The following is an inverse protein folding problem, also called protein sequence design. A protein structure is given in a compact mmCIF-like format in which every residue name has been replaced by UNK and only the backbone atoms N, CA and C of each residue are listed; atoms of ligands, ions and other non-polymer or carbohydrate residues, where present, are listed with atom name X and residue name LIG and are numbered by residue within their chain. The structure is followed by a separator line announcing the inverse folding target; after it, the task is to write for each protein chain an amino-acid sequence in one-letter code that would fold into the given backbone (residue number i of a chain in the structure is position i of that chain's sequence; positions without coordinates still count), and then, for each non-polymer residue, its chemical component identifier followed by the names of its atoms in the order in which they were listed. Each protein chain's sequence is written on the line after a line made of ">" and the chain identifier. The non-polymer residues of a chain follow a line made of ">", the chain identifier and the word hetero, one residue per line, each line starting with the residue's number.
data_IF_909400900119
#
_entry.id   IF_909400900119
#
_cell.length_a   1.000
_cell.length_b   1.000
_cell.length_c   1.000
_cell.angle_alpha   90.00
_cell.angle_beta   90.00
_cell.angle_gamma   90.00
#
_symmetry.space_group_name_H-M   'P 1'
#
loop_
_entity.id
_entity.type
_entity.pdbx_description
1 polymer ?
#
# COMPACT_ATOMS: atom_id res chain seq x y z
N UNK A 1 1.74 -47.65 5.81
CA UNK A 1 1.14 -46.77 7.19
C UNK A 1 0.85 -45.80 5.95
N UNK A 2 -0.22 -44.96 6.06
CA UNK A 2 -0.31 -43.65 5.03
C UNK A 2 -0.19 -42.51 5.72
N UNK A 3 0.86 -41.87 5.50
CA UNK A 3 0.70 -40.29 6.76
C UNK A 3 -0.51 -39.66 6.56
N UNK A 4 -0.78 -39.34 7.72
CA UNK A 4 -1.93 -38.79 8.50
C UNK A 4 -1.82 -37.20 7.68
N UNK A 5 -2.42 -36.74 6.25
CA UNK A 5 -2.62 -35.83 5.74
C UNK A 5 -3.25 -34.90 6.88
N UNK A 6 -2.52 -33.95 7.70
CA UNK A 6 -3.32 -32.82 8.40
C UNK A 6 -4.55 -32.26 7.85
N UNK A 7 -5.40 -31.92 8.34
CA UNK A 7 -6.91 -31.27 7.91
C UNK A 7 -6.06 -29.96 6.54
N UNK A 8 -6.34 -30.16 5.74
CA UNK A 8 -5.97 -29.00 4.40
C UNK A 8 -6.31 -27.65 5.20
N UNK A 9 -5.68 -26.77 4.87
CA UNK A 9 -5.82 -25.48 4.88
C UNK A 9 -7.01 -24.72 4.61
N UNK A 10 -8.14 -23.98 5.11
CA UNK A 10 -9.15 -23.41 4.86
C UNK A 10 -8.99 -22.29 3.47
N UNK A 11 -9.84 -22.36 2.84
CA UNK A 11 -9.83 -21.01 2.22
C UNK A 11 -10.10 -20.00 2.84
N UNK A 12 -9.37 -18.42 2.54
CA UNK A 12 -9.07 -17.28 2.84
C UNK A 12 -9.57 -16.53 1.95
N UNK A 13 -10.73 -15.84 2.91
CA UNK A 13 -11.37 -14.68 1.81
C UNK A 13 -10.01 -13.44 1.93
N UNK A 14 -10.26 -12.92 0.56
CA UNK A 14 -9.37 -11.41 0.49
C UNK A 14 -10.36 -10.63 -0.45
N UNK A 15 -9.95 -9.30 0.34
CA UNK A 15 -10.81 -8.47 -0.89
C UNK A 15 -10.57 -8.06 -2.47
N UNK A 16 -9.37 -7.92 -2.81
CA UNK A 16 -8.74 -8.05 -4.35
C UNK A 16 -7.40 -8.74 -3.79
N UNK A 17 -7.44 -8.78 -5.40
CA UNK A 17 -5.75 -9.14 -6.63
C UNK A 17 -5.30 -8.11 -6.55
N UNK A 18 -3.70 -7.53 -6.03
CA UNK A 18 -2.90 -6.54 -6.54
C UNK A 18 -2.48 -6.79 -7.70
N UNK A 19 -2.45 -5.48 -8.69
CA UNK A 19 -1.98 -5.11 -9.70
C UNK A 19 -0.70 -6.18 -9.59
N UNK A 20 0.31 -5.07 -8.96
CA UNK A 20 1.72 -5.17 -9.12
C UNK A 20 2.05 -6.87 -8.04
N UNK A 21 2.44 -7.43 -8.60
CA UNK A 21 3.03 -8.84 -7.72
C UNK A 21 3.94 -9.00 -7.67
N UNK A 22 5.35 -8.15 -8.08
CA UNK A 22 6.92 -7.73 -7.89
C UNK A 22 6.94 -7.00 -7.65
N UNK A 23 7.87 -6.90 -6.54
CA UNK A 23 9.06 -5.71 -5.54
C UNK A 23 10.53 -6.24 -6.15
N UNK A 24 10.92 -5.35 -6.61
CA UNK A 24 12.95 -5.58 -6.51
C UNK A 24 13.55 -4.59 -6.03
N UNK A 25 14.44 -4.54 -5.48
CA UNK A 25 15.75 -4.04 -4.86
C UNK A 25 16.44 -3.33 -6.06
N UNK A 26 16.41 -2.02 -5.81
CA UNK A 26 17.22 -1.22 -7.64
C UNK A 26 18.85 -1.66 -6.97
N UNK A 27 19.82 -1.70 -8.26
CA UNK A 27 20.65 -2.14 -8.37
C UNK A 27 21.45 -3.57 -8.10
N UNK A 28 20.50 -3.88 -7.91
CA UNK A 28 20.84 -5.75 -8.07
C UNK A 28 20.31 -6.90 -9.21
N UNK A 29 21.33 -7.36 -9.94
CA UNK A 29 20.73 -7.64 -11.30
C UNK A 29 20.03 -9.14 -11.40
N UNK A 30 20.56 -9.84 -10.08
CA UNK A 30 20.31 -11.56 -9.62
C UNK A 30 19.90 -11.23 -8.25
N UNK A 31 18.33 -11.02 -8.30
CA UNK A 31 17.60 -10.86 -6.72
C UNK A 31 16.78 -12.28 -6.82
N UNK A 32 17.49 -12.96 -5.48
CA UNK A 32 16.37 -14.18 -4.98
C UNK A 32 15.15 -13.36 -4.11
N UNK A 33 14.07 -13.79 -4.99
CA UNK A 33 12.27 -13.21 -3.95
C UNK A 33 12.30 -14.07 -3.39
N UNK A 34 11.97 -13.50 -1.92
CA UNK A 34 10.88 -14.21 -1.05
C UNK A 34 9.57 -14.20 -1.63
N UNK A 35 9.06 -15.68 -1.91
CA UNK A 35 7.17 -15.46 -2.03
C UNK A 35 6.65 -15.30 -0.84
N UNK A 36 5.47 -14.21 -0.97
CA UNK A 36 4.53 -14.19 -0.52
C UNK A 36 3.09 -14.83 -0.97
N UNK A 37 2.45 -15.54 0.37
CA UNK A 37 0.97 -15.58 -0.60
C UNK A 37 -0.07 -14.49 -0.53
N UNK A 38 -0.90 -14.29 -1.43
CA UNK A 38 -2.10 -13.76 -1.24
C UNK A 38 -2.99 -13.43 -0.02
N UNK A 39 -2.84 -14.47 0.66
CA UNK A 39 -3.77 -14.55 2.24
C UNK A 39 -2.52 -13.89 3.29
N UNK A 40 -1.29 -14.14 3.07
CA UNK A 40 -0.42 -13.29 3.54
C UNK A 40 -0.80 -11.95 3.83
N UNK A 41 -0.64 -11.65 2.48
CA UNK A 41 -0.41 -10.04 2.28
C UNK A 41 -1.85 -9.52 2.64
N UNK A 42 -2.95 -10.02 2.36
CA UNK A 42 -4.12 -9.30 2.86
C UNK A 42 -4.14 -9.48 4.49
N UNK A 43 -3.72 -10.07 5.42
CA UNK A 43 -3.53 -10.22 6.73
C UNK A 43 -2.35 -9.45 7.33
N UNK A 44 -1.52 -8.73 6.22
CA UNK A 44 -0.66 -7.56 6.53
C UNK A 44 -1.39 -6.23 6.37
N UNK A 45 -2.09 -6.58 5.14
CA UNK A 45 -2.93 -5.13 4.71
C UNK A 45 -4.39 -4.96 5.96
N UNK A 46 -4.65 -5.81 6.74
CA UNK A 46 -6.10 -5.75 7.58
C UNK A 46 -5.48 -5.22 8.79
N UNK A 47 -4.09 -5.33 9.14
CA UNK A 47 -3.97 -5.26 10.88
C UNK A 47 -2.66 -4.42 10.63
N UNK A 48 -1.80 -4.09 9.98
CA UNK A 48 -0.59 -3.79 9.79
C UNK A 48 -0.60 -2.07 8.50
N UNK A 49 -1.97 -2.05 7.74
CA UNK A 49 -2.13 -1.39 7.08
C UNK A 49 -3.33 -0.01 7.36
N UNK A 50 -4.49 -0.99 7.76
CA UNK A 50 -5.79 -0.73 8.02
C UNK A 50 -6.32 -0.51 9.33
N UNK A 51 -5.13 -0.72 10.73
CA UNK A 51 -4.71 -1.18 11.91
C UNK A 51 -5.99 -1.73 12.52
N UNK A 52 -6.68 -2.44 12.15
CA UNK A 52 -7.83 -3.83 12.71
C UNK A 52 -7.37 -4.49 14.03
N UNK A 53 -7.99 -5.16 14.56
CA UNK A 53 -7.44 -5.82 15.50
C UNK A 53 -7.41 -6.94 14.85
N UNK A 54 -6.96 -8.56 15.58
CA UNK A 54 -6.55 -9.04 14.84
C UNK A 54 -7.96 -10.65 14.87
N UNK A 55 -8.77 -10.32 15.88
CA UNK A 55 -10.23 -10.76 15.59
C UNK A 55 -10.81 -10.42 14.72
N UNK A 56 -10.97 -9.04 14.72
CA UNK A 56 -11.85 -9.08 13.42
C UNK A 56 -11.37 -8.74 11.68
N UNK A 57 -10.07 -9.07 11.74
CA UNK A 57 -9.53 -9.20 10.69
C UNK A 57 -9.40 -10.59 10.47
N UNK A 58 -9.38 -11.92 11.50
CA UNK A 58 -9.89 -13.09 10.88
C UNK A 58 -10.99 -13.54 11.23
N UNK A 59 -11.94 -12.89 11.31
CA UNK A 59 -13.52 -12.47 11.14
C UNK A 59 -13.97 -12.49 9.17
N UNK A 60 -12.74 -11.15 9.03
CA UNK A 60 -12.72 -10.20 7.75
C UNK A 60 -12.39 -11.74 6.82
N UNK A 61 -11.05 -12.04 7.29
CA UNK A 61 -10.73 -13.13 6.43
C UNK A 61 -11.46 -14.86 6.49
N UNK A 62 -12.74 -14.84 7.19
CA UNK A 62 -13.22 -16.16 7.40
C UNK A 62 -12.46 -17.60 8.17
N UNK A 63 -11.56 -17.03 8.98
CA UNK A 63 -10.34 -17.75 9.64
C UNK A 63 -10.41 -18.17 10.82
N UNK A 64 -9.93 -18.72 11.68
CA UNK A 64 -9.69 -18.87 13.18
C UNK A 64 -8.05 -17.92 13.38
N UNK A 65 -8.61 -17.03 14.74
CA UNK A 65 -7.97 -16.24 15.08
C UNK A 65 -6.61 -16.40 15.34
N UNK A 66 -6.50 -18.23 15.58
CA UNK A 66 -4.85 -18.70 15.48
C UNK A 66 -4.12 -18.77 14.46
N UNK A 67 -5.17 -19.17 12.89
CA UNK A 67 -4.54 -19.22 12.05
C UNK A 67 -4.06 -18.31 11.07
N UNK A 68 -4.83 -17.13 11.73
CA UNK A 68 -4.80 -15.30 10.95
C UNK A 68 -3.55 -15.04 11.60
N UNK A 69 -3.48 -15.33 12.75
CA UNK A 69 -2.03 -14.89 13.38
C UNK A 69 -0.86 -15.83 12.98
N UNK A 70 -1.09 -17.09 12.85
CA UNK A 70 0.27 -17.49 11.82
C UNK A 70 0.37 -17.18 10.70
N UNK A 71 -0.66 -16.55 9.81
CA UNK A 71 -0.09 -16.10 8.58
C UNK A 71 0.39 -14.91 8.19
N UNK A 72 -0.20 -14.00 9.54
CA UNK A 72 0.35 -12.22 9.84
C UNK A 72 1.78 -12.77 10.28
N UNK A 73 2.65 -13.56 10.94
CA UNK A 73 3.55 -13.76 11.03
C UNK A 73 4.39 -14.25 10.23
N UNK A 74 4.27 -15.01 9.27
CA UNK A 74 4.66 -15.31 8.57
C UNK A 74 4.68 -14.33 7.28
N UNK A 75 3.96 -13.50 7.07
CA UNK A 75 4.00 -12.78 5.89
C UNK A 75 4.97 -11.25 6.39
N UNK A 76 4.85 -11.03 7.76
CA UNK A 76 5.77 -10.08 8.44
C UNK A 76 7.14 -10.63 8.27
N UNK A 77 7.42 -11.82 8.74
CA UNK A 77 8.88 -12.80 8.53
C UNK A 77 9.35 -12.05 7.18
N UNK A 78 8.27 -12.67 6.34
CA UNK A 78 8.97 -12.96 4.84
C UNK A 78 9.53 -11.46 4.09
N UNK A 79 8.53 -10.40 4.60
CA UNK A 79 8.66 -8.96 4.67
C UNK A 79 10.04 -8.34 4.89
N UNK A 80 10.14 -8.55 6.38
CA UNK A 80 11.15 -8.29 7.24
C UNK A 80 12.75 -8.67 6.66
N UNK A 81 12.76 -10.21 5.82
CA UNK A 81 13.47 -11.12 5.49
C UNK A 81 14.18 -10.15 4.13
N UNK A 82 12.58 -9.93 3.41
CA UNK A 82 13.43 -9.08 2.05
C UNK A 82 13.69 -7.91 2.01
N UNK A 83 13.49 -7.48 3.17
CA UNK A 83 13.84 -5.78 3.47
C UNK A 83 15.47 -5.91 4.12
N UNK A 84 15.38 -6.93 4.95
CA UNK A 84 16.98 -6.85 5.75
C UNK A 84 18.33 -7.42 4.76
N UNK A 85 17.84 -8.45 4.08
CA UNK A 85 18.59 -9.33 2.73
C UNK A 85 18.81 -8.42 1.45
N UNK A 86 18.00 -7.53 1.65
CA UNK A 86 18.00 -6.99 -0.01
C UNK A 86 17.25 -7.39 -1.13
N UNK A 87 16.32 -8.67 -0.73
CA UNK A 87 15.41 -9.56 -1.58
C UNK A 87 14.20 -9.01 -2.45
N UNK A 88 13.52 -9.50 -3.66
CA UNK A 88 13.05 -8.98 -3.73
C UNK A 88 11.47 -9.66 -2.96
N UNK A 89 10.36 -9.45 -3.23
CA UNK A 89 9.37 -9.57 -2.95
C UNK A 89 8.39 -10.35 -4.03
N UNK A 90 7.80 -11.82 -4.25
CA UNK A 90 7.01 -11.80 -5.11
C UNK A 90 5.48 -11.98 -4.43
N UNK A 91 4.55 -11.64 -5.00
CA UNK A 91 3.27 -11.85 -4.35
C UNK A 91 2.53 -13.10 -5.37
N UNK A 92 2.82 -14.51 -4.81
CA UNK A 92 2.27 -15.42 -5.58
C UNK A 92 1.49 -16.87 -4.92
N UNK A 93 0.81 -17.52 -5.20
CA UNK A 93 0.20 -18.56 -4.93
C UNK A 93 -0.82 -17.79 -3.82
N UNK A 94 -1.13 -19.42 -2.67
CA UNK A 94 -2.12 -19.07 -1.79
C UNK A 94 -3.79 -19.95 -1.95
N UNK A 95 -4.30 -20.38 -1.50
CA UNK A 95 -5.75 -20.70 -1.56
C UNK A 95 -6.95 -19.81 -1.36
N UNK A 96 -7.26 -19.08 -1.83
CA UNK A 96 -7.74 -17.83 -1.76
C UNK A 96 -9.46 -17.77 -2.29
N UNK A 97 -10.02 -16.85 -2.28
CA UNK A 97 -11.84 -16.70 -2.21
C UNK A 97 -12.00 -14.87 -2.69
N UNK A 98 -12.22 -14.74 -3.25
CA UNK A 98 -12.27 -13.11 -4.11
C UNK A 98 -13.52 -12.96 -3.20
N UNK A 99 -13.88 -11.78 -2.41
CA UNK A 99 -14.94 -11.19 -2.07
C UNK A 99 -15.59 -10.65 -2.92
N UNK A 100 -16.83 -10.91 -2.79
CA UNK A 100 -17.69 -10.21 -3.84
C UNK A 100 -17.89 -10.62 -5.55
N UNK A 101 -17.47 -11.29 -5.94
CA UNK A 101 -17.49 -12.14 -7.57
C UNK A 101 -18.84 -12.94 -7.62
N UNK A 102 -19.77 -12.91 -6.42
CA UNK A 102 -21.06 -13.82 -6.12
C UNK A 102 -22.34 -13.45 -4.88
N UNK A 103 -22.83 -12.37 -5.01
CA UNK A 103 -23.46 -11.33 -4.29
C UNK A 103 -24.58 -11.03 -4.78
N UNK A 104 -25.05 -11.48 -5.72
CA UNK A 104 -26.44 -11.57 -6.20
C UNK A 104 -27.44 -11.82 -5.02
N UNK A 105 -27.48 -10.57 -3.89
CA UNK A 105 -29.05 -11.16 -3.31
C UNK A 105 -28.65 -11.43 -1.43
N UNK A 106 -29.44 -10.94 -0.53
CA UNK A 106 -28.97 -10.54 1.21
C UNK A 106 -27.51 -10.56 1.59
N UNK A 107 -27.31 -9.79 1.93
CA UNK A 107 -26.18 -9.24 3.18
C UNK A 107 -27.22 -8.83 3.91
N UNK A 108 -26.80 -8.66 5.27
CA UNK A 108 -27.10 -8.24 6.27
C UNK A 108 -26.68 -6.68 6.49
N UNK A 109 -27.48 -5.99 6.68
CA UNK A 109 -26.74 -4.46 6.96
C UNK A 109 -25.76 -4.27 7.71
N UNK A 110 -25.30 -5.28 8.90
CA UNK A 110 -23.93 -5.03 9.70
C UNK A 110 -22.59 -5.55 8.80
N UNK A 111 -22.89 -6.50 7.70
CA UNK A 111 -21.75 -6.66 6.72
C UNK A 111 -21.45 -5.27 6.34
N UNK A 112 -22.04 -5.02 5.24
CA UNK A 112 -22.10 -3.74 4.78
C UNK A 112 -21.70 -2.60 5.11
N UNK A 113 -21.89 -1.96 6.59
CA UNK A 113 -21.51 -0.99 7.57
C UNK A 113 -19.98 -1.48 7.55
N UNK A 114 -19.47 -2.54 7.86
CA UNK A 114 -18.08 -2.50 8.42
C UNK A 114 -17.51 -2.64 7.13
N UNK A 115 -17.68 -3.43 5.94
CA UNK A 115 -17.21 -2.90 4.96
C UNK A 115 -16.77 -1.49 4.58
N UNK A 116 -17.60 -0.61 4.45
CA UNK A 116 -17.97 0.69 4.25
C UNK A 116 -16.58 1.46 5.23
N UNK A 117 -16.79 1.29 6.42
CA UNK A 117 -15.80 1.55 7.35
C UNK A 117 -14.14 1.26 7.10
N UNK A 118 -14.04 -0.10 6.50
CA UNK A 118 -12.59 0.06 5.87
C UNK A 118 -12.25 0.32 4.95
N UNK A 119 -13.49 0.62 3.52
CA UNK A 119 -12.95 1.54 2.54
C UNK A 119 -12.86 3.22 3.26
N UNK A 120 -13.45 3.22 4.12
CA UNK A 120 -13.56 5.13 4.41
C UNK A 120 -12.15 5.10 5.19
N UNK A 121 -11.49 3.92 5.81
CA UNK A 121 -9.70 4.18 6.34
C UNK A 121 -8.72 4.33 4.84
N UNK A 122 -8.75 3.37 4.41
CA UNK A 122 -8.30 3.44 3.10
C UNK A 122 -8.45 4.52 2.24
N UNK A 123 -9.16 5.43 1.84
CA UNK A 123 -9.63 6.80 1.86
C UNK A 123 -8.67 7.76 2.31
N UNK A 124 -8.97 7.89 4.11
CA UNK A 124 -8.09 8.57 4.16
C UNK A 124 -7.12 8.21 4.78
N UNK A 125 -6.25 7.41 4.41
CA UNK A 125 -4.58 7.06 4.09
C UNK A 125 -4.04 7.27 3.03
N UNK A 126 -5.60 7.02 1.89
CA UNK A 126 -4.85 7.67 0.67
C UNK A 126 -4.87 9.19 0.27
N UNK A 127 -5.99 9.90 1.00
CA UNK A 127 -5.91 11.15 0.82
C UNK A 127 -4.85 11.71 1.98
N UNK A 128 -3.78 11.30 2.94
CA UNK A 128 -2.91 11.92 3.67
C UNK A 128 -2.13 11.89 2.44
N UNK A 129 -1.79 10.81 1.90
CA UNK A 129 -0.85 10.77 0.85
C UNK A 129 -0.86 11.93 -0.41
N UNK A 130 -2.30 11.98 -0.88
CA UNK A 130 -2.49 12.86 -1.94
C UNK A 130 -2.06 14.55 -1.46
N UNK A 131 -2.78 14.66 -0.50
CA UNK A 131 -2.23 16.09 0.22
C UNK A 131 -0.66 16.66 0.47
N UNK A 132 -0.05 15.59 0.70
CA UNK A 132 1.66 15.40 0.96
C UNK A 132 2.54 15.69 -0.69
N UNK A 133 1.88 14.54 -1.93
CA UNK A 133 1.99 14.55 -2.93
C UNK A 133 1.73 16.20 -3.82
N UNK A 134 0.59 16.47 -3.37
CA UNK A 134 0.00 17.77 -4.05
C UNK A 134 0.34 18.81 -3.36
N UNK A 135 1.14 19.12 -2.33
CA UNK A 135 1.57 20.52 -1.40
C UNK A 135 3.16 20.22 -2.13
N UNK A 136 4.23 18.77 -2.01
CA UNK A 136 5.10 18.80 -3.42
C UNK A 136 5.08 19.38 -4.93
N UNK A 137 4.00 18.90 -5.40
CA UNK A 137 3.79 19.47 -6.49
C UNK A 137 3.78 21.04 -6.59
N UNK A 138 2.59 21.57 -5.51
CA UNK A 138 2.80 22.67 -5.72
C UNK A 138 4.40 23.76 -5.48
N UNK A 139 4.64 23.31 -4.75
CA UNK A 139 5.46 23.82 -4.70
C UNK A 139 6.75 23.96 -5.34
N UNK A 140 6.79 22.25 -6.32
CA UNK A 140 7.91 22.40 -7.38
C UNK A 140 7.02 23.04 -8.84
N UNK A 141 5.85 23.26 -8.82
CA UNK A 141 5.16 24.40 -9.70
C UNK A 141 5.70 25.97 -9.46
N UNK A 142 5.97 25.75 -8.38
CA UNK A 142 6.42 27.89 -7.59
C UNK A 142 7.37 28.10 -8.27
N UNK A 143 8.44 27.73 -9.34
CA UNK A 143 9.86 28.02 -9.26
C UNK A 143 9.32 28.47 -10.84
N UNK A 144 8.52 28.82 -11.88
CA UNK A 144 8.56 28.88 -12.94
C UNK A 144 8.14 30.08 -12.39
N UNK A 145 8.13 31.78 -13.28
CA UNK A 145 7.86 32.97 -13.63
C UNK A 145 7.85 33.82 -12.36
N UNK A 146 9.01 34.41 -11.94
CA UNK A 146 9.32 35.40 -11.55
C UNK A 146 11.02 36.15 -11.92
N UNK A 147 11.44 35.41 -13.02
CA UNK A 147 12.60 36.05 -13.77
C UNK A 147 12.11 36.68 -15.22
N UNK A 148 11.51 38.37 -15.31
CA UNK A 148 11.49 39.34 -16.55
C UNK A 148 11.78 40.02 -16.28
N UNK A 149 13.14 40.21 -15.69
CA UNK A 149 13.79 41.73 -16.03
C UNK A 149 13.86 41.76 -17.52
N UNK A 150 13.94 43.29 -18.50
CA UNK A 150 14.69 44.35 -17.80
C UNK A 150 13.91 45.13 -18.31
N UNK A 151 14.43 46.52 -17.75
CA UNK A 151 14.92 48.07 -18.36
C UNK A 151 15.37 49.12 -17.74
N UNK A 152 16.83 48.79 -18.00
CA UNK A 152 17.66 50.02 -18.03
C UNK A 152 17.47 50.93 -18.27
N UNK A 153 17.48 52.08 -17.15
CA UNK A 153 17.19 53.40 -17.30
C UNK A 153 18.69 53.89 -17.78
N UNK A 154 19.15 54.89 -19.10
CA UNK A 154 19.83 55.36 -19.27
C UNK A 154 20.61 56.32 -18.02
N UNK A 155 22.31 56.40 -17.47
CA UNK A 155 22.56 57.37 -17.06
C UNK A 155 22.58 58.80 -17.74
N UNK A 156 22.28 59.71 -17.07
CA UNK A 156 22.74 61.16 -17.60
C UNK A 156 23.51 61.60 -16.56
N UNK A 157 24.83 61.51 -16.87
CA UNK A 157 25.53 62.18 -16.40
C UNK A 157 25.80 63.89 -16.65
N UNK A 158 26.27 64.36 -15.88
CA UNK A 158 26.77 65.27 -15.46
C UNK A 158 27.19 66.46 -16.18
N UNK A 159 27.00 67.87 -16.69
CA UNK A 159 27.88 68.84 -16.59
C UNK A 159 27.66 70.09 -15.77
N UNK A 160 27.81 70.61 -14.65
CA UNK A 160 28.80 71.49 -14.66
C UNK A 160 28.68 73.25 -15.32
N UNK A 161 27.89 73.40 -13.94
CA UNK A 161 28.76 74.88 -13.83
C UNK A 161 28.88 76.15 -14.65
N UNK A 162 28.92 77.39 -14.34
CA UNK A 162 29.71 78.97 -15.00
C UNK A 162 29.04 79.67 -16.08
N UNK A 163 28.35 80.61 -15.49
CA UNK A 163 28.81 82.14 -15.92
C UNK A 163 27.20 82.89 -15.18
#
# INVERSE_FOLDING_TARGET
>A
MSPCRGRRRGRRWISEVPQVRSFLPEGCPRVEAVSITLEELEAVRLVDLLDLDQEEAAFYMGISRKAFWNDLMNARRKIAAALVYGMGLRIEGGSFALRGEEASTTADSQEHHKEMALMEREIALLGSRLEHLSSRVASLKGEEMTDSGPASKPRSVSKEADQ
#
